data_IF_726843180052
#
_entry.id   IF_726843180052
#
_cell.length_a   1.000
_cell.length_b   1.000
_cell.length_c   1.000
_cell.angle_alpha   90.00
_cell.angle_beta   90.00
_cell.angle_gamma   90.00
#
_symmetry.space_group_name_H-M   'P 1'
#
loop_
_entity.id
_entity.type
_entity.pdbx_description
1 polymer ?
#
# COMPACT_ATOMS: atom_id res chain seq x y z
N UNK A 1 -54.20 14.83 -24.17
CA UNK A 1 -54.31 13.84 -24.88
C UNK A 1 -53.27 14.44 -25.62
N UNK A 2 -52.26 13.48 -26.48
CA UNK A 2 -51.74 12.06 -25.97
C UNK A 2 -50.46 11.99 -25.75
N UNK A 3 -49.84 10.88 -24.81
CA UNK A 3 -48.39 10.64 -24.35
C UNK A 3 -48.05 9.52 -25.80
N UNK A 4 -46.92 9.97 -26.19
CA UNK A 4 -46.12 8.77 -27.19
C UNK A 4 -44.83 8.20 -26.45
N UNK A 5 -44.62 7.24 -25.88
CA UNK A 5 -43.47 6.58 -25.46
C UNK A 5 -42.89 6.19 -25.99
N UNK A 6 -41.41 6.60 -26.11
CA UNK A 6 -40.05 5.77 -26.53
C UNK A 6 -39.84 4.98 -25.64
N UNK A 7 -39.64 3.49 -26.64
CA UNK A 7 -39.32 2.41 -25.81
C UNK A 7 -37.84 2.26 -26.16
N UNK A 8 -37.00 2.06 -24.97
CA UNK A 8 -35.39 1.95 -25.26
C UNK A 8 -35.12 0.39 -25.08
N UNK A 9 -35.38 -0.46 -26.77
CA UNK A 9 -34.61 -2.03 -26.64
C UNK A 9 -33.73 -1.84 -26.47
N UNK A 10 -32.93 -2.50 -25.36
CA UNK A 10 -31.43 -2.60 -25.54
C UNK A 10 -31.16 -4.53 -25.65
N UNK A 11 -30.32 -4.81 -26.78
CA UNK A 11 -29.92 -5.92 -27.22
C UNK A 11 -29.71 -6.52 -26.08
N UNK A 12 -30.54 -8.13 -25.76
CA UNK A 12 -30.11 -9.03 -24.69
C UNK A 12 -28.31 -9.32 -24.54
N UNK A 13 -28.13 -9.64 -23.61
CA UNK A 13 -26.96 -10.41 -23.68
C UNK A 13 -26.58 -12.15 -24.43
N UNK A 14 -25.63 -12.38 -24.99
CA UNK A 14 -25.32 -13.51 -25.79
C UNK A 14 -25.62 -14.70 -24.38
N UNK A 15 -26.34 -15.61 -24.94
CA UNK A 15 -26.43 -16.68 -24.09
C UNK A 15 -25.00 -17.68 -24.26
N UNK A 16 -23.75 -17.59 -22.86
CA UNK A 16 -22.80 -18.58 -23.08
C UNK A 16 -23.73 -20.16 -22.97
N UNK A 17 -22.99 -20.76 -23.71
CA UNK A 17 -23.54 -22.38 -23.47
C UNK A 17 -22.56 -23.13 -22.57
N UNK A 18 -23.63 -23.72 -21.64
CA UNK A 18 -23.11 -24.68 -20.29
C UNK A 18 -22.23 -25.82 -21.43
N UNK A 19 -20.80 -25.97 -20.48
CA UNK A 19 -20.82 -27.49 -20.86
C UNK A 19 -19.54 -27.79 -21.88
N UNK A 20 -18.65 -27.54 -21.80
CA UNK A 20 -17.33 -27.34 -22.34
C UNK A 20 -15.93 -27.85 -21.30
N UNK A 21 -16.03 -29.29 -20.25
CA UNK A 21 -14.85 -29.53 -19.89
C UNK A 21 -13.65 -30.04 -20.89
N UNK A 22 -12.52 -29.58 -21.17
CA UNK A 22 -11.47 -30.62 -21.71
C UNK A 22 -11.17 -31.89 -20.87
N UNK A 23 -11.37 -33.11 -21.75
CA UNK A 23 -10.81 -34.23 -21.44
C UNK A 23 -9.57 -34.56 -22.22
N UNK A 24 -8.11 -34.35 -21.57
CA UNK A 24 -7.31 -35.24 -21.76
C UNK A 24 -5.96 -35.26 -20.98
N UNK A 25 -5.61 -36.61 -21.02
CA UNK A 25 -4.24 -36.51 -19.54
C UNK A 25 -3.06 -36.81 -20.47
N UNK A 26 -2.24 -35.69 -20.09
CA UNK A 26 -0.97 -36.19 -20.63
C UNK A 26 0.29 -35.34 -19.17
N UNK A 27 0.43 -36.65 -18.51
CA UNK A 27 1.68 -37.43 -18.07
C UNK A 27 3.10 -36.71 -17.97
N UNK A 28 4.09 -37.27 -17.03
CA UNK A 28 5.01 -37.14 -16.87
C UNK A 28 6.13 -36.20 -16.40
N UNK A 29 6.15 -35.93 -15.16
CA UNK A 29 7.35 -35.21 -14.40
C UNK A 29 8.58 -35.80 -14.73
N UNK A 30 9.80 -34.64 -15.06
CA UNK A 30 11.19 -34.93 -15.33
C UNK A 30 11.73 -34.98 -14.02
N UNK A 31 13.31 -35.88 -13.31
CA UNK A 31 13.36 -35.67 -12.17
C UNK A 31 14.53 -34.41 -12.42
N UNK A 32 14.50 -33.53 -11.10
CA UNK A 32 15.34 -32.48 -10.20
C UNK A 32 16.56 -33.36 -9.60
N UNK A 33 17.66 -33.07 -10.35
CA UNK A 33 19.30 -33.83 -9.84
C UNK A 33 19.31 -33.26 -8.20
N UNK A 34 19.35 -34.01 -7.18
CA UNK A 34 19.35 -33.70 -6.15
C UNK A 34 21.29 -33.37 -5.73
N UNK A 35 20.97 -32.15 -4.68
CA UNK A 35 21.93 -32.09 -3.89
C UNK A 35 22.09 -32.59 -2.66
N UNK A 36 23.36 -33.12 -2.42
CA UNK A 36 23.74 -33.65 -1.10
C UNK A 36 23.77 -32.47 0.13
N UNK A 37 23.12 -32.89 1.33
CA UNK A 37 23.62 -31.85 2.28
C UNK A 37 24.82 -31.69 2.96
N UNK A 38 25.64 -30.06 2.75
CA UNK A 38 26.23 -29.50 3.58
C UNK A 38 26.48 -29.47 5.04
N UNK A 39 27.74 -29.81 6.07
CA UNK A 39 27.21 -30.25 7.19
C UNK A 39 27.22 -28.82 8.16
N UNK A 40 26.78 -28.91 9.31
CA UNK A 40 26.86 -27.84 10.59
C UNK A 40 28.41 -27.44 10.96
N UNK A 41 28.49 -26.40 10.54
CA UNK A 41 29.51 -25.40 11.55
C UNK A 41 28.90 -23.97 11.60
N UNK A 42 28.76 -23.18 12.58
CA UNK A 42 29.91 -23.54 13.96
C UNK A 42 29.79 -22.07 14.61
N UNK A 43 29.67 -21.62 15.89
CA UNK A 43 29.40 -20.43 16.11
C UNK A 43 30.45 -19.06 15.42
N UNK A 44 29.50 -17.94 15.41
CA UNK A 44 30.13 -16.83 15.14
C UNK A 44 31.01 -16.00 16.02
N UNK A 45 31.94 -16.30 16.49
CA UNK A 45 32.60 -15.97 18.30
C UNK A 45 34.00 -16.19 17.80
N UNK A 46 34.87 -16.07 16.91
CA UNK A 46 35.84 -16.32 16.65
C UNK A 46 36.64 -15.83 15.30
N UNK A 47 36.45 -14.43 15.15
CA UNK A 47 37.47 -13.68 14.08
C UNK A 47 37.43 -12.07 14.36
N UNK A 48 38.18 -11.57 15.50
CA UNK A 48 38.64 -10.46 15.50
C UNK A 48 39.86 -10.10 16.80
N UNK A 49 40.92 -10.91 16.60
CA UNK A 49 42.30 -10.48 17.08
C UNK A 49 43.68 -10.94 16.54
N UNK A 50 43.97 -10.30 15.26
CA UNK A 50 45.26 -10.17 14.81
C UNK A 50 45.40 -9.18 13.70
N UNK A 51 46.12 -8.09 13.79
CA UNK A 51 47.05 -7.48 14.69
C UNK A 51 47.61 -6.34 14.00
N UNK A 52 47.90 -5.54 15.00
CA UNK A 52 48.85 -3.96 15.12
C UNK A 52 49.51 -4.05 16.12
N UNK A 53 51.19 -4.37 15.93
CA UNK A 53 51.84 -4.34 16.56
C UNK A 53 53.01 -3.15 16.62
N UNK A 54 52.97 -1.88 16.65
CA UNK A 54 54.41 -1.20 16.24
C UNK A 54 55.73 -1.97 16.65
N UNK A 55 56.71 -1.30 15.57
CA UNK A 55 58.25 -1.96 15.17
C UNK A 55 59.15 -1.23 16.55
N UNK A 56 60.06 -2.02 17.26
CA UNK A 56 61.16 -0.74 17.78
C UNK A 56 62.75 -1.23 17.21
N UNK A 57 62.89 0.55 17.36
CA UNK A 57 64.40 0.36 16.68
C UNK A 57 65.03 1.99 16.11
N UNK A 58 64.44 3.09 17.62
CA UNK A 58 65.53 4.44 17.42
C UNK A 58 65.73 4.99 18.97
N UNK A 59 66.77 5.72 18.91
CA UNK A 59 67.29 6.19 19.63
C UNK A 59 66.92 6.76 20.76
N UNK A 60 67.46 6.65 22.67
CA UNK A 60 67.09 7.54 23.79
C UNK A 60 67.75 9.08 23.23
N UNK A 61 66.72 10.18 23.99
CA UNK A 61 67.07 10.99 25.32
C UNK A 61 66.21 11.80 26.36
N UNK A 62 66.32 10.72 27.92
CA UNK A 62 66.75 11.03 28.41
C UNK A 62 65.96 12.80 28.58
N UNK A 63 65.75 12.75 30.17
CA UNK A 63 64.78 13.72 30.64
C UNK A 63 64.62 13.57 31.99
N UNK A 64 64.93 14.60 33.32
CA UNK A 64 65.14 14.20 34.44
C UNK A 64 64.21 15.56 35.11
N UNK A 65 63.38 15.53 36.31
CA UNK A 65 63.48 14.74 37.78
C UNK A 65 61.52 14.32 38.18
N UNK A 66 61.44 14.11 39.18
CA UNK A 66 59.52 14.16 39.02
C UNK A 66 59.23 14.85 40.15
N UNK A 67 58.30 14.77 40.51
CA UNK A 67 57.64 15.55 41.93
C UNK A 67 55.78 15.04 41.91
N UNK A 68 56.02 14.82 43.59
CA UNK A 68 54.67 14.16 43.89
C UNK A 68 53.69 15.45 44.25
N UNK A 69 52.54 15.74 44.03
CA UNK A 69 51.48 16.87 44.40
C UNK A 69 50.03 16.35 44.96
N UNK A 70 49.59 16.31 45.88
CA UNK A 70 48.20 16.01 46.13
C UNK A 70 47.52 17.83 45.58
N UNK A 71 46.62 18.26 45.12
CA UNK A 71 45.64 19.39 44.08
C UNK A 71 44.28 18.71 44.66
N UNK A 72 43.10 19.35 45.51
CA UNK A 72 42.01 19.64 45.28
C UNK A 72 41.64 20.76 44.17
N UNK A 73 41.54 20.30 43.05
CA UNK A 73 41.19 21.33 41.71
C UNK A 73 39.65 21.08 41.74
N UNK A 74 38.66 22.49 41.64
CA UNK A 74 37.17 22.03 41.12
C UNK A 74 37.40 22.10 39.68
N UNK A 75 36.62 20.98 39.23
CA UNK A 75 36.48 21.31 37.66
C UNK A 75 35.05 22.32 37.99
N UNK A 76 35.38 23.34 36.86
CA UNK A 76 34.56 24.17 36.41
C UNK A 76 33.78 22.88 35.71
N UNK A 77 32.15 23.48 35.95
CA UNK A 77 30.96 23.25 35.75
C UNK A 77 30.84 23.89 34.31
N UNK A 78 31.38 23.19 33.29
CA UNK A 78 31.12 23.50 31.62
C UNK A 78 29.33 23.23 31.49
N UNK A 79 28.95 24.61 31.78
CA UNK A 79 27.26 24.49 31.07
C UNK A 79 27.19 23.97 29.39
N UNK A 80 27.50 22.43 29.12
CA UNK A 80 27.31 22.26 27.80
C UNK A 80 26.03 22.55 27.44
N UNK A 81 25.11 23.34 26.97
CA UNK A 81 23.64 24.03 26.45
C UNK A 81 24.33 22.51 25.14
N UNK A 82 23.16 21.72 25.86
CA UNK A 82 22.95 20.65 24.77
C UNK A 82 22.13 21.41 23.45
N UNK A 83 22.56 22.44 22.57
CA UNK A 83 22.25 23.05 21.84
C UNK A 83 21.75 21.83 20.84
N UNK A 84 20.46 21.58 21.05
CA UNK A 84 19.81 20.21 20.28
C UNK A 84 20.41 20.24 18.97
N UNK A 85 21.35 19.30 18.42
CA UNK A 85 21.79 18.66 17.24
C UNK A 85 20.56 18.35 16.89
N UNK A 86 20.37 19.37 15.39
CA UNK A 86 19.33 18.90 14.67
C UNK A 86 19.82 17.90 13.53
N UNK A 87 19.77 16.88 14.36
CA UNK A 87 20.01 15.38 13.13
C UNK A 87 19.22 15.54 12.15
N UNK A 88 19.87 15.79 10.88
CA UNK A 88 19.24 16.03 9.75
C UNK A 88 18.71 14.58 9.13
N UNK A 89 17.55 14.63 9.60
CA UNK A 89 16.40 13.54 8.83
C UNK A 89 15.85 14.18 7.91
N UNK A 90 17.04 13.82 6.62
CA UNK A 90 16.76 14.36 5.19
C UNK A 90 15.63 13.22 4.85
N UNK A 91 14.31 14.27 5.05
CA UNK A 91 13.56 13.19 4.47
C UNK A 91 13.90 12.36 3.14
N UNK A 92 13.74 11.18 2.65
CA UNK A 92 14.58 10.35 1.80
C UNK A 92 13.10 10.29 0.79
N UNK A 93 11.79 10.30 1.43
CA UNK A 93 10.69 10.52 0.68
C UNK A 93 10.90 11.84 -0.38
N UNK A 94 10.76 12.20 -1.60
CA UNK A 94 10.31 13.52 -2.11
C UNK A 94 8.94 13.72 -1.79
N UNK A 95 9.22 15.05 -2.04
CA UNK A 95 8.12 15.90 -1.73
C UNK A 95 6.76 15.47 -2.72
N UNK A 96 5.50 14.60 -1.44
CA UNK A 96 4.22 13.84 -2.72
C UNK A 96 3.67 14.91 -3.57
N UNK A 97 4.18 16.10 -3.33
CA UNK A 97 2.70 17.29 -4.66
C UNK A 97 4.19 17.41 -5.93
N UNK A 98 5.44 17.00 -5.47
CA UNK A 98 6.49 16.80 -6.40
C UNK A 98 6.20 15.93 -7.36
N UNK A 99 5.79 14.81 -6.92
CA UNK A 99 5.64 12.99 -7.24
C UNK A 99 4.04 13.30 -7.99
N UNK A 100 3.17 14.02 -7.34
CA UNK A 100 1.80 14.35 -7.96
C UNK A 100 2.01 15.25 -9.52
N UNK A 101 2.72 16.46 -9.39
CA UNK A 101 2.64 16.95 -10.12
C UNK A 101 3.92 16.33 -11.37
N UNK A 102 4.54 16.15 -11.33
CA UNK A 102 5.57 15.36 -12.42
C UNK A 102 4.66 14.25 -12.83
N UNK A 103 4.36 13.32 -11.56
CA UNK A 103 3.54 12.54 -12.45
C UNK A 103 1.96 12.50 -13.56
N UNK A 104 1.70 13.51 -13.51
CA UNK A 104 0.44 14.55 -13.55
C UNK A 104 1.13 14.69 -15.66
N UNK A 105 1.91 15.62 -15.01
CA UNK A 105 2.69 16.30 -16.46
C UNK A 105 3.28 14.77 -17.18
N UNK A 106 3.53 13.95 -16.77
CA UNK A 106 4.45 12.77 -17.43
C UNK A 106 3.33 12.05 -18.31
N UNK A 107 1.84 11.89 -17.20
CA UNK A 107 0.80 11.63 -17.96
C UNK A 107 0.33 11.74 -19.27
N UNK A 108 -0.21 13.27 -18.98
CA UNK A 108 -0.77 13.72 -19.77
C UNK A 108 0.15 14.17 -21.25
N UNK A 109 1.87 13.72 -21.08
CA UNK A 109 2.68 13.92 -22.14
C UNK A 109 2.53 12.66 -23.11
N UNK A 110 2.33 11.51 -22.29
CA UNK A 110 2.30 9.99 -22.72
C UNK A 110 0.80 9.97 -23.48
N UNK A 111 -0.76 10.68 -22.96
CA UNK A 111 -1.81 10.74 -23.88
C UNK A 111 -1.42 11.51 -24.90
N UNK A 112 -0.66 12.91 -24.92
CA UNK A 112 -0.20 13.31 -26.05
C UNK A 112 0.36 13.22 -27.31
N UNK A 113 1.57 12.38 -26.32
CA UNK A 113 2.20 11.52 -27.66
C UNK A 113 1.71 10.14 -28.41
N UNK A 114 0.13 9.73 -27.94
CA UNK A 114 0.12 8.75 -27.93
C UNK A 114 -0.86 9.45 -29.09
N UNK A 115 -2.08 10.40 -28.76
CA UNK A 115 -2.72 11.47 -29.74
C UNK A 115 -2.15 11.87 -31.60
N UNK A 116 -0.56 12.23 -30.68
CA UNK A 116 -0.29 12.98 -32.19
C UNK A 116 0.42 11.77 -32.72
N UNK A 117 1.17 9.88 -32.51
CA UNK A 117 1.77 9.18 -32.81
C UNK A 117 1.20 8.27 -33.24
N UNK A 118 -0.29 8.03 -32.46
CA UNK A 118 -0.78 6.60 -32.85
C UNK A 118 0.18 5.71 -32.55
N UNK A 119 0.56 5.65 -31.85
CA UNK A 119 2.03 4.96 -31.25
C UNK A 119 1.21 4.09 -30.00
N UNK A 120 0.72 2.45 -30.36
CA UNK A 120 -0.53 1.74 -29.55
C UNK A 120 1.03 1.50 -28.05
N UNK A 121 2.01 1.56 -28.86
CA UNK A 121 3.15 1.14 -27.62
C UNK A 121 3.44 1.61 -26.53
N UNK A 122 2.82 2.87 -26.57
CA UNK A 122 2.62 4.24 -25.27
C UNK A 122 1.62 3.78 -24.52
N UNK A 123 0.19 2.88 -24.91
CA UNK A 123 -0.46 2.75 -24.08
C UNK A 123 -0.09 1.78 -22.57
N UNK A 124 0.55 0.76 -22.00
CA UNK A 124 0.80 0.33 -21.06
C UNK A 124 1.86 1.64 -20.29
N UNK A 125 2.05 2.84 -20.80
CA UNK A 125 2.60 3.66 -20.38
C UNK A 125 1.66 4.77 -19.66
N UNK A 126 0.46 4.77 -20.08
CA UNK A 126 -0.17 5.75 -19.89
C UNK A 126 -1.61 5.05 -19.12
N UNK A 127 -1.72 3.49 -19.04
CA UNK A 127 -2.51 2.63 -18.12
C UNK A 127 -1.05 2.70 -16.54
N UNK A 128 -0.14 2.28 -16.74
CA UNK A 128 0.47 2.71 -15.62
C UNK A 128 0.55 3.83 -14.91
N UNK A 129 1.19 4.72 -15.68
CA UNK A 129 1.27 6.03 -14.63
C UNK A 129 0.31 6.56 -14.33
N UNK A 130 -1.56 6.31 -14.97
CA UNK A 130 -2.66 6.79 -14.18
C UNK A 130 -2.74 6.43 -13.20
N UNK A 131 -2.81 5.22 -13.42
CA UNK A 131 -3.38 3.96 -12.28
C UNK A 131 -2.86 3.65 -11.09
N UNK A 132 -1.25 4.12 -11.24
CA UNK A 132 -0.42 4.09 -9.75
C UNK A 132 -0.27 5.43 -9.54
N UNK A 133 -0.19 6.68 -10.31
CA UNK A 133 -0.25 8.27 -9.81
C UNK A 133 -0.20 8.59 -8.35
N UNK A 134 -1.80 8.49 -8.14
CA UNK A 134 -2.67 8.55 -6.68
C UNK A 134 -2.21 7.86 -6.19
N UNK A 135 -2.75 6.56 -5.74
CA UNK A 135 -2.03 5.34 -4.88
C UNK A 135 -0.12 5.60 -4.18
N UNK A 136 0.82 5.81 -5.35
CA UNK A 136 2.09 6.14 -4.80
C UNK A 136 1.80 7.31 -4.44
N UNK A 137 1.06 8.58 -5.04
CA UNK A 137 1.54 9.39 -4.15
C UNK A 137 0.66 9.30 -2.75
N UNK A 138 -0.06 8.58 -2.69
CA UNK A 138 -0.93 8.47 -1.26
C UNK A 138 0.20 8.06 -0.41
N UNK A 139 0.86 7.14 -0.59
CA UNK A 139 2.30 6.41 0.07
C UNK A 139 3.38 7.44 0.63
N UNK A 140 3.71 8.30 -0.60
CA UNK A 140 4.72 9.07 -0.20
C UNK A 140 4.71 10.68 0.47
N UNK A 141 3.28 10.91 0.67
CA UNK A 141 2.41 11.95 1.58
C UNK A 141 2.69 11.02 3.16
N UNK A 142 2.44 9.68 3.03
CA UNK A 142 2.34 9.29 4.40
C UNK A 142 4.15 9.44 5.04
N UNK A 143 5.21 9.08 3.87
CA UNK A 143 6.31 8.91 4.12
C UNK A 143 7.17 10.30 4.17
N UNK A 144 6.51 11.47 3.51
CA UNK A 144 6.69 12.98 4.02
C UNK A 144 6.07 13.64 5.27
N UNK A 145 5.15 13.47 5.92
CA UNK A 145 4.64 13.60 6.66
C UNK A 145 4.41 13.16 8.19
N UNK A 146 4.97 11.75 8.29
CA UNK A 146 4.91 11.21 9.35
C UNK A 146 5.28 9.54 9.99
N UNK A 147 6.48 10.00 9.15
CA UNK A 147 7.55 8.33 9.64
C UNK A 147 7.63 7.84 10.57
N UNK A 148 6.55 7.07 11.12
CA UNK A 148 6.67 6.05 12.02
C UNK A 148 7.90 4.93 12.33
N UNK A 149 8.11 5.25 13.46
CA UNK A 149 9.76 4.46 13.82
C UNK A 149 9.08 3.00 14.20
N UNK A 150 8.18 2.66 13.59
CA UNK A 150 7.81 0.72 13.44
C UNK A 150 7.82 0.37 12.49
N UNK A 151 7.18 1.06 10.92
CA UNK A 151 6.96 0.88 9.35
C UNK A 151 8.16 1.60 8.95
N UNK A 152 9.24 1.21 8.83
CA UNK A 152 10.19 1.02 7.96
C UNK A 152 9.67 1.68 6.27
N UNK A 153 10.21 2.25 5.72
CA UNK A 153 9.84 2.83 3.67
C UNK A 153 9.58 1.65 3.26
N UNK A 154 10.53 0.23 3.25
CA UNK A 154 10.66 -0.64 2.79
C UNK A 154 9.53 -2.07 3.11
N UNK A 155 9.06 -1.98 4.16
CA UNK A 155 7.88 -2.85 4.68
C UNK A 155 6.33 -1.83 4.25
N UNK A 156 6.72 -0.65 3.77
CA UNK A 156 5.45 -0.20 3.13
C UNK A 156 5.56 -0.08 1.62
N UNK A 157 6.47 -0.02 1.03
CA UNK A 157 6.49 -0.38 -0.08
C UNK A 157 6.31 -1.91 -0.29
N UNK A 158 6.97 -2.96 -0.12
CA UNK A 158 6.97 -4.10 -0.01
C UNK A 158 4.87 -4.71 0.62
N UNK A 159 4.07 -3.95 1.21
CA UNK A 159 2.73 -3.91 1.72
C UNK A 159 2.08 -3.28 0.09
N UNK A 160 2.58 -2.25 -0.50
CA UNK A 160 2.30 -1.92 -1.79
C UNK A 160 2.09 -3.24 -2.92
N UNK A 161 3.61 -3.33 -3.05
CA UNK A 161 3.77 -4.40 -4.04
C UNK A 161 2.86 -5.54 -3.80
N UNK A 162 3.31 -6.32 -2.46
CA UNK A 162 2.13 -7.72 -2.42
C UNK A 162 0.88 -7.90 -2.72
N UNK A 163 0.32 -6.30 -2.04
CA UNK A 163 -1.26 -5.96 -2.17
C UNK A 163 -1.51 -6.02 -3.63
N UNK A 164 -0.72 -5.18 -4.45
CA UNK A 164 -0.63 -4.75 -5.93
C UNK A 164 -0.86 -6.28 -6.45
N UNK A 165 0.08 -7.10 -6.31
CA UNK A 165 0.12 -8.24 -7.08
C UNK A 165 -0.38 -9.68 -6.38
N UNK A 166 0.02 -10.08 -5.30
CA UNK A 166 -0.64 -10.98 -4.75
C UNK A 166 -1.89 -11.07 -4.16
N UNK A 167 -2.44 -9.83 -3.93
CA UNK A 167 -3.64 -9.56 -3.71
C UNK A 167 -4.63 -9.84 -4.61
N UNK A 168 -4.57 -9.07 -6.06
CA UNK A 168 -5.52 -8.64 -6.64
C UNK A 168 -5.44 -10.55 -7.47
N UNK A 169 -4.29 -11.18 -7.63
CA UNK A 169 -4.17 -12.74 -8.24
C UNK A 169 -4.89 -13.29 -7.25
N UNK A 170 -5.26 -13.32 -6.22
CA UNK A 170 -5.52 -13.66 -4.95
C UNK A 170 -7.33 -13.61 -5.05
N UNK A 171 -7.32 -12.45 -4.81
CA UNK A 171 -9.03 -11.66 -5.50
C UNK A 171 -9.79 -12.19 -6.29
N UNK A 172 -9.19 -12.11 -8.20
CA UNK A 172 -9.57 -12.70 -9.32
C UNK A 172 -10.09 -13.99 -8.98
N UNK A 173 -9.01 -15.17 -8.15
CA UNK A 173 -9.06 -16.23 -8.30
C UNK A 173 -10.13 -16.66 -7.38
N UNK A 174 -10.65 -16.29 -6.28
CA UNK A 174 -11.47 -16.20 -5.44
C UNK A 174 -12.72 -16.05 -6.30
N UNK A 175 -12.78 -14.79 -6.77
CA UNK A 175 -13.82 -14.47 -7.45
C UNK A 175 -14.31 -15.51 -8.14
N UNK A 176 -13.38 -16.31 -8.85
CA UNK A 176 -14.08 -17.11 -10.04
C UNK A 176 -14.79 -18.31 -9.61
N UNK A 177 -14.17 -18.65 -8.37
CA UNK A 177 -14.78 -19.80 -7.54
C UNK A 177 -16.02 -19.62 -6.64
N UNK A 178 -16.39 -18.43 -6.50
CA UNK A 178 -17.34 -17.86 -5.20
C UNK A 178 -18.03 -17.01 -5.40
N UNK A 179 -17.84 -16.12 -6.63
CA UNK A 179 -18.69 -15.14 -7.27
C UNK A 179 -20.35 -15.84 -7.56
N UNK A 180 -21.17 -15.60 -7.18
CA UNK A 180 -22.86 -15.70 -8.16
C UNK A 180 -23.36 -15.11 -9.32
N UNK A 181 -24.08 -14.87 -9.96
CA UNK A 181 -24.88 -14.04 -10.95
C UNK A 181 -25.71 -13.78 -10.16
N UNK A 182 -25.91 -13.28 -9.43
CA UNK A 182 -27.01 -12.44 -8.69
C UNK A 182 -27.15 -11.40 -8.26
N UNK A 183 -28.16 -10.85 -7.59
CA UNK A 183 -28.01 -9.51 -7.13
C UNK A 183 -26.99 -9.16 -5.88
N UNK A 184 -26.48 -10.17 -5.38
CA UNK A 184 -25.23 -9.94 -4.31
C UNK A 184 -23.94 -9.83 -4.89
N UNK A 185 -24.20 -10.36 -6.18
CA UNK A 185 -22.62 -10.53 -6.69
C UNK A 185 -21.50 -9.22 -6.33
N UNK A 186 -21.59 -8.11 -6.50
CA UNK A 186 -20.95 -7.14 -5.98
C UNK A 186 -20.46 -7.08 -4.71
N UNK A 187 -21.35 -7.81 -3.83
CA UNK A 187 -21.35 -7.57 -2.30
C UNK A 187 -20.51 -8.68 -2.06
N UNK A 188 -20.66 -9.84 -2.75
CA UNK A 188 -19.64 -11.38 -2.71
C UNK A 188 -18.56 -10.89 -3.05
N UNK A 189 -18.00 -10.09 -3.91
CA UNK A 189 -16.74 -9.17 -4.64
C UNK A 189 -16.04 -8.51 -3.36
N UNK A 190 -16.93 -7.50 -2.78
CA UNK A 190 -16.18 -6.70 -2.06
C UNK A 190 -15.78 -7.64 -0.21
N UNK A 191 -16.75 -8.34 -0.23
CA UNK A 191 -16.44 -9.64 1.04
C UNK A 191 -15.20 -10.35 0.52
N UNK A 192 -14.84 -10.69 -0.75
CA UNK A 192 -13.68 -11.37 -1.22
C UNK A 192 -12.50 -10.53 -1.22
N UNK A 193 -12.19 -9.31 -1.44
CA UNK A 193 -11.84 -8.38 -1.94
C UNK A 193 -11.37 -7.43 -0.68
N UNK A 194 -12.12 -7.22 0.27
CA UNK A 194 -11.52 -7.09 1.46
C UNK A 194 -11.17 -7.98 2.29
N UNK A 195 -11.25 -9.26 2.07
CA UNK A 195 -11.02 -10.62 2.94
C UNK A 195 -9.59 -10.62 2.68
N UNK A 196 -8.81 -10.72 1.34
CA UNK A 196 -7.87 -10.47 0.48
C UNK A 196 -7.22 -9.59 1.25
N UNK A 197 -7.55 -8.29 1.43
CA UNK A 197 -6.79 -7.28 1.55
C UNK A 197 -6.43 -7.10 3.06
N UNK A 198 -7.65 -7.57 4.15
CA UNK A 198 -7.65 -7.73 5.40
C UNK A 198 -6.13 -8.55 5.49
N UNK A 199 -6.12 -9.79 4.85
CA UNK A 199 -5.40 -11.00 5.57
C UNK A 199 -3.86 -10.31 4.99
N UNK A 200 -4.03 -9.71 4.06
CA UNK A 200 -2.29 -8.99 3.88
C UNK A 200 -1.95 -7.93 4.26
N UNK A 201 -2.69 -7.35 5.19
CA UNK A 201 -2.29 -6.35 6.28
C UNK A 201 -1.98 -7.02 7.11
N UNK A 202 -2.14 -8.56 7.88
CA UNK A 202 -1.76 -9.15 8.78
C UNK A 202 -0.45 -9.97 8.87
N UNK A 203 -0.19 -10.38 7.37
CA UNK A 203 0.49 -10.85 6.86
C UNK A 203 1.93 -9.68 6.77
N UNK A 204 1.60 -8.20 6.41
CA UNK A 204 2.78 -7.69 6.38
C UNK A 204 3.42 -7.32 7.59
N UNK A 205 1.74 -7.37 8.53
CA UNK A 205 2.04 -6.18 9.73
C UNK A 205 3.18 -7.74 10.67
N UNK A 206 3.36 -8.96 10.18
CA UNK A 206 4.20 -9.73 10.77
C UNK A 206 5.55 -9.73 11.44
N UNK A 207 5.63 -9.55 12.71
CA UNK A 207 6.82 -9.24 13.07
C UNK A 207 6.95 -7.69 13.72
N UNK A 208 5.75 -6.85 13.71
CA UNK A 208 6.14 -5.71 14.49
C UNK A 208 5.79 -6.18 15.57
N UNK A 209 6.63 -5.75 16.74
CA UNK A 209 6.80 -5.82 18.42
C UNK A 209 6.52 -4.70 19.01
N UNK A 210 6.61 -3.33 18.24
CA UNK A 210 6.27 -1.91 18.84
C UNK A 210 5.61 -1.16 17.80
N UNK A 211 4.36 -0.77 18.12
CA UNK A 211 3.29 -0.34 16.99
C UNK A 211 2.14 0.58 17.52
N UNK A 212 1.72 1.53 17.29
CA UNK A 212 0.46 2.28 17.36
C UNK A 212 -0.66 1.90 16.27
N UNK A 213 -2.25 2.31 16.52
CA UNK A 213 -3.40 2.52 15.89
C UNK A 213 -2.90 3.11 14.68
N UNK A 214 -1.92 4.26 14.41
CA UNK A 214 -1.73 4.86 13.52
C UNK A 214 -1.18 4.22 12.34
N UNK A 215 -0.22 3.42 12.87
CA UNK A 215 1.06 2.36 12.19
C UNK A 215 -0.26 1.57 10.99
N UNK A 216 -1.17 0.91 11.82
CA UNK A 216 -2.24 0.13 11.38
C UNK A 216 -2.97 0.39 10.39
N UNK A 217 -3.47 1.87 10.71
CA UNK A 217 -4.35 2.77 9.42
C UNK A 217 -3.26 2.92 8.41
N UNK A 218 -1.88 3.08 8.91
CA UNK A 218 -0.64 3.65 7.75
C UNK A 218 -0.44 1.88 6.74
N UNK A 219 -0.17 1.04 7.34
CA UNK A 219 0.21 -0.10 6.38
C UNK A 219 -1.77 -0.94 6.00
N UNK A 220 -1.99 -0.53 6.55
CA UNK A 220 -3.34 -0.77 5.71
C UNK A 220 -3.78 -0.32 4.14
N UNK A 221 -3.47 1.18 4.75
CA UNK A 221 -3.56 2.45 3.23
C UNK A 221 -2.67 1.95 2.01
N UNK A 222 -1.54 1.42 2.69
CA UNK A 222 -0.53 0.99 1.86
C UNK A 222 -0.83 -0.55 0.89
N UNK A 223 -1.45 -0.87 1.96
CA UNK A 223 -1.95 -2.08 0.87
C UNK A 223 -3.46 -1.84 0.28
N UNK A 224 -4.35 -1.52 0.35
CA UNK A 224 -5.66 -0.58 -0.33
C UNK A 224 -4.74 0.06 -1.30
N UNK A 225 -4.13 0.52 -1.02
CA UNK A 225 -3.36 1.76 -2.58
C UNK A 225 -2.51 0.88 -3.55
N UNK A 226 -1.56 -0.01 -2.94
CA UNK A 226 -1.19 -1.36 -3.84
C UNK A 226 -2.04 -2.09 -4.59
N UNK A 227 -3.06 -2.49 -3.90
CA UNK A 227 -4.26 -3.65 -4.67
C UNK A 227 -4.80 -2.20 -5.62
N UNK A 228 -5.28 -1.35 -5.49
CA UNK A 228 -6.38 -0.37 -6.03
C UNK A 228 -5.38 0.53 -7.35
N UNK A 229 -4.01 0.44 -7.31
CA UNK A 229 -2.89 0.41 -8.54
C UNK A 229 -3.03 -0.41 -9.38
N UNK A 230 -3.23 -1.74 -9.37
CA UNK A 230 -3.08 -2.61 -10.29
C UNK A 230 -4.33 -3.21 -10.59
N UNK A 231 -5.47 -3.06 -9.42
CA UNK A 231 -6.46 -3.27 -9.97
C UNK A 231 -7.66 -2.43 -10.97
N UNK A 232 -7.42 -1.05 -10.56
CA UNK A 232 -7.33 0.23 -11.38
C UNK A 232 -6.35 -0.13 -13.16
N UNK A 233 -5.10 -0.48 -13.18
CA UNK A 233 -4.67 -0.36 -14.75
C UNK A 233 -5.27 -1.69 -14.93
N UNK A 234 -5.79 -2.79 -14.54
CA UNK A 234 -6.80 -3.76 -15.06
C UNK A 234 -8.52 -3.36 -15.75
N UNK A 235 -8.87 -2.38 -15.06
CA UNK A 235 -9.63 -1.51 -15.40
C UNK A 235 -9.75 -0.51 -16.59
N UNK A 236 -8.60 0.11 -17.05
CA UNK A 236 -8.18 0.70 -17.59
C UNK A 236 -7.70 0.44 -18.75
N UNK A 237 -7.56 -0.66 -18.74
CA UNK A 237 -6.89 -1.61 -19.99
C UNK A 237 -8.53 -2.08 -20.82
N UNK A 238 -8.66 -2.73 -19.31
CA UNK A 238 -10.38 -3.33 -19.97
C UNK A 238 -11.25 -2.24 -20.68
N UNK A 239 -11.18 -0.68 -20.23
CA UNK A 239 -12.17 0.03 -20.91
C UNK A 239 -11.48 0.68 -21.99
N UNK A 240 -10.09 0.73 -22.31
CA UNK A 240 -9.52 0.26 -23.71
C UNK A 240 -10.27 -0.11 -24.89
N UNK A 241 -10.89 -1.04 -25.03
CA UNK A 241 -11.65 -2.15 -25.61
C UNK A 241 -13.06 -2.23 -25.59
N UNK A 242 -13.24 -1.24 -26.41
CA UNK A 242 -15.28 -0.57 -26.55
C UNK A 242 -15.74 -1.34 -27.70
N UNK A 243 -16.96 -1.91 -27.40
CA UNK A 243 -17.33 -2.66 -28.79
C UNK A 243 -18.78 -1.73 -29.43
N UNK A 244 -18.60 -1.13 -30.54
CA UNK A 244 -20.22 -0.74 -30.92
C UNK A 244 -20.56 -2.08 -32.07
N UNK A 245 -21.47 -2.25 -31.80
CA UNK A 245 -22.53 -3.08 -33.17
C UNK A 245 -21.50 -4.34 -32.92
N UNK A 246 -21.16 -4.93 -34.30
CA UNK A 246 -19.97 -5.92 -34.14
C UNK A 246 -18.73 -5.71 -34.32
N UNK A 247 -18.14 -4.55 -34.05
CA UNK A 247 -16.58 -3.83 -34.52
C UNK A 247 -15.78 -3.73 -33.00
N UNK A 248 -14.60 -4.09 -32.29
CA UNK A 248 -14.51 -3.69 -31.72
C UNK A 248 -13.46 -2.32 -32.17
N UNK A 249 -13.22 -1.57 -30.95
CA UNK A 249 -12.33 -0.21 -31.25
C UNK A 249 -11.45 0.08 -30.08
N UNK A 250 -10.53 0.53 -30.56
CA UNK A 250 -9.32 1.09 -29.31
C UNK A 250 -10.19 2.38 -28.51
N UNK A 251 -10.50 2.99 -27.59
CA UNK A 251 -10.95 4.60 -26.83
C UNK A 251 -10.08 4.78 -25.86
N UNK A 252 -9.14 5.61 -26.22
CA UNK A 252 -8.39 6.11 -25.32
C UNK A 252 -9.18 7.07 -24.09
N UNK A 253 -10.21 7.47 -24.90
CA UNK A 253 -10.87 8.72 -24.04
C UNK A 253 -11.85 7.72 -22.96
N UNK A 254 -12.02 6.80 -23.35
CA UNK A 254 -12.41 5.71 -21.88
C UNK A 254 -11.81 5.31 -20.51
N UNK A 255 -10.12 4.90 -21.36
CA UNK A 255 -9.37 4.40 -20.41
C UNK A 255 -8.92 6.40 -19.45
N UNK A 256 -9.00 7.19 -20.12
CA UNK A 256 -8.79 8.51 -19.18
C UNK A 256 -9.57 8.67 -18.20
N UNK A 257 -10.70 8.55 -18.68
CA UNK A 257 -11.55 9.10 -17.94
C UNK A 257 -11.90 7.58 -16.76
N UNK A 258 -11.70 6.43 -17.07
CA UNK A 258 -11.75 5.55 -16.18
C UNK A 258 -10.58 5.58 -15.09
N UNK A 259 -9.53 5.63 -15.14
CA UNK A 259 -8.36 6.21 -14.68
C UNK A 259 -8.27 7.46 -13.86
N UNK A 260 -8.89 9.01 -14.23
CA UNK A 260 -9.43 9.92 -13.56
C UNK A 260 -10.27 9.52 -12.85
N UNK A 261 -11.26 8.82 -12.40
CA UNK A 261 -12.24 8.36 -12.11
C UNK A 261 -11.71 7.68 -10.83
N UNK A 262 -11.38 6.83 -11.37
CA UNK A 262 -10.73 5.40 -10.03
C UNK A 262 -9.44 6.23 -9.07
N UNK A 263 -8.67 6.94 -9.81
CA UNK A 263 -7.37 7.89 -9.21
C UNK A 263 -8.31 8.66 -8.44
N UNK A 264 -9.45 9.59 -8.63
CA UNK A 264 -9.52 10.38 -7.63
C UNK A 264 -10.40 9.56 -6.14
N UNK A 265 -10.94 8.71 -7.06
CA UNK A 265 -11.69 7.70 -5.63
C UNK A 265 -10.76 6.85 -5.01
N UNK A 266 -9.63 6.65 -5.39
CA UNK A 266 -8.85 5.71 -4.36
C UNK A 266 -8.39 5.76 -3.22
N UNK A 267 -7.87 7.31 -2.92
CA UNK A 267 -8.20 7.51 -1.41
C UNK A 267 -9.22 7.36 -0.68
N UNK A 268 -10.19 7.68 -0.93
CA UNK A 268 -11.66 7.88 -0.62
C UNK A 268 -11.98 6.14 -0.77
N UNK A 269 -11.79 5.38 -1.14
CA UNK A 269 -12.04 3.63 -1.66
C UNK A 269 -10.98 3.30 -0.82
N UNK A 270 -10.59 2.14 -1.58
CA UNK A 270 -9.78 0.79 -0.80
C UNK A 270 -8.34 1.56 0.05
N UNK A 271 -8.06 2.90 -0.48
CA UNK A 271 -7.04 3.05 0.93
C UNK A 271 -7.62 3.33 2.10
N UNK A 272 -8.76 4.37 1.94
CA UNK A 272 -9.22 4.41 3.16
C UNK A 272 -10.34 3.34 4.17
N UNK A 273 -10.43 2.50 3.37
CA UNK A 273 -11.21 1.30 3.61
C UNK A 273 -10.22 0.45 4.82
N UNK A 274 -9.13 -0.07 3.91
CA UNK A 274 -7.88 -0.57 4.32
C UNK A 274 -7.29 -0.05 5.24
N UNK A 275 -7.37 1.54 5.25
CA UNK A 275 -6.82 1.56 6.48
C UNK A 275 -8.08 1.65 8.08
N UNK A 276 -8.64 1.73 7.71
CA UNK A 276 -9.89 1.06 8.75
C UNK A 276 -9.50 0.00 9.34
N UNK A 277 -9.86 -1.32 8.62
CA UNK A 277 -9.29 -2.33 9.18
C UNK A 277 -7.81 -2.30 9.69
N UNK A 278 -6.80 -1.84 9.28
CA UNK A 278 -5.45 -2.04 9.75
C UNK A 278 -5.68 -1.56 10.96
N UNK A 279 -6.30 -0.05 11.12
CA UNK A 279 -6.25 0.81 12.22
C UNK A 279 -6.71 -0.41 13.76
N UNK A 280 -8.01 -0.78 13.04
CA UNK A 280 -8.66 -1.87 14.05
C UNK A 280 -8.01 -3.18 14.38
N UNK A 281 -7.23 -3.80 13.15
CA UNK A 281 -6.21 -5.14 13.65
C UNK A 281 -5.63 -4.50 14.65
N UNK A 282 -4.82 -3.42 14.50
CA UNK A 282 -3.54 -3.00 15.84
C UNK A 282 -4.20 -2.47 16.76
N UNK A 283 -5.41 -1.54 16.55
CA UNK A 283 -6.23 -1.45 18.41
C UNK A 283 -6.71 -2.74 18.64
N UNK A 284 -7.21 -3.58 18.42
CA UNK A 284 -7.33 -5.00 18.89
C UNK A 284 -6.04 -5.69 19.55
N UNK A 285 -4.77 -5.56 18.64
CA UNK A 285 -3.79 -6.04 18.97
C UNK A 285 -2.96 -5.85 20.37
N UNK A 286 -3.42 -3.99 20.35
CA UNK A 286 -3.32 -3.79 21.67
C UNK A 286 -4.03 -3.73 22.94
N UNK A 287 -5.13 -4.58 22.85
CA UNK A 287 -6.05 -4.96 24.43
C UNK A 287 -6.61 -6.12 24.25
N UNK A 288 -7.75 -6.03 25.17
CA UNK A 288 -8.59 -7.19 25.99
C UNK A 288 -9.67 -7.76 24.44
N UNK A 289 -9.56 -8.86 24.52
CA UNK A 289 -10.43 -10.00 23.31
C UNK A 289 -11.39 -9.38 23.04
N UNK A 290 -12.41 -8.49 23.84
CA UNK A 290 -13.30 -7.98 23.49
C UNK A 290 -13.42 -7.32 22.15
N UNK A 291 -12.24 -6.79 22.01
CA UNK A 291 -11.43 -6.05 20.38
C UNK A 291 -11.57 -6.63 19.05
N UNK A 292 -12.01 -7.92 19.32
CA UNK A 292 -12.18 -8.62 17.46
C UNK A 292 -13.37 -8.45 17.12
N UNK A 293 -14.47 -8.41 17.46
CA UNK A 293 -15.42 -7.66 16.97
C UNK A 293 -15.37 -6.53 16.42
N UNK A 294 -14.29 -5.70 16.63
CA UNK A 294 -14.19 -4.19 16.00
C UNK A 294 -13.58 -4.78 14.68
N UNK A 295 -12.67 -5.53 14.51
CA UNK A 295 -12.41 -6.41 13.34
C UNK A 295 -12.95 -6.88 12.46
N UNK A 296 -13.71 -7.23 12.54
CA UNK A 296 -15.44 -8.04 12.17
C UNK A 296 -16.20 -6.99 11.79
N UNK A 297 -16.79 -5.93 12.55
CA UNK A 297 -17.28 -5.01 11.97
C UNK A 297 -16.96 -4.51 11.09
N UNK A 298 -15.23 -4.07 11.22
CA UNK A 298 -14.63 -3.00 10.18
C UNK A 298 -14.59 -3.80 9.15
N UNK A 299 -14.40 -4.61 8.93
CA UNK A 299 -14.68 -5.79 7.39
C UNK A 299 -15.89 -5.83 7.24
N UNK A 300 -16.44 -6.21 7.49
CA UNK A 300 -17.84 -6.09 7.16
C UNK A 300 -18.68 -4.99 6.55
N UNK A 301 -18.51 -3.82 7.51
CA UNK A 301 -18.73 -2.43 6.99
C UNK A 301 -18.21 -2.13 5.53
N UNK A 302 -16.25 -2.19 5.61
CA UNK A 302 -15.69 -1.86 4.46
C UNK A 302 -16.01 -2.89 2.84
N UNK A 303 -16.79 -4.28 3.53
CA UNK A 303 -16.99 -5.09 2.10
C UNK A 303 -18.49 -4.20 1.80
N UNK A 304 -19.51 -3.98 2.55
CA UNK A 304 -20.67 -3.49 2.24
C UNK A 304 -20.14 -2.50 1.67
N UNK A 305 -19.45 -1.74 1.89
CA UNK A 305 -19.32 -0.17 1.33
C UNK A 305 -18.35 -0.18 -0.32
N UNK A 306 -17.25 -1.45 -0.33
CA UNK A 306 -17.07 -2.09 -1.85
C UNK A 306 -18.69 -2.62 -2.44
N UNK A 307 -19.07 -3.17 -2.47
CA UNK A 307 -19.88 -3.80 -2.84
C UNK A 307 -20.80 -2.63 -3.39
N UNK A 308 -21.08 -2.01 -2.43
CA UNK A 308 -22.06 -0.73 -2.44
C UNK A 308 -21.70 0.32 -3.78
N UNK A 309 -20.21 0.53 -3.57
CA UNK A 309 -19.18 1.05 -4.65
C UNK A 309 -19.16 0.16 -6.10
N UNK A 310 -19.28 -0.99 -6.16
CA UNK A 310 -19.00 -1.58 -7.12
C UNK A 310 -20.89 -1.73 -8.21
N UNK A 311 -21.58 -1.77 -7.43
CA UNK A 311 -23.20 -1.57 -7.53
C UNK A 311 -23.90 -0.06 -7.93
N UNK A 312 -22.82 0.74 -7.70
CA UNK A 312 -23.65 2.22 -8.01
C UNK A 312 -22.82 2.90 -9.49
N UNK A 313 -23.63 3.35 -10.23
CA UNK A 313 -23.54 4.18 -11.18
C UNK A 313 -23.60 5.37 -11.42
N UNK A 314 -22.37 6.19 -10.73
CA UNK A 314 -23.01 8.29 -11.48
C UNK A 314 -22.07 8.24 -9.56
N UNK A 315 -21.67 9.77 -10.30
CA UNK A 315 -20.67 10.65 -9.28
C UNK A 315 -21.59 10.73 -7.66
N UNK A 316 -22.68 10.76 -7.74
CA UNK A 316 -23.42 11.02 -6.46
C UNK A 316 -22.91 9.98 -5.43
N UNK A 317 -23.39 8.61 -6.14
CA UNK A 317 -23.29 7.79 -5.18
C UNK A 317 -21.95 7.09 -4.50
N UNK A 318 -20.79 7.43 -5.53
CA UNK A 318 -19.44 7.30 -5.46
C UNK A 318 -19.05 8.13 -4.05
N UNK A 319 -19.34 9.48 -4.03
CA UNK A 319 -19.04 10.98 -3.24
C UNK A 319 -20.09 10.09 -1.95
N UNK A 320 -21.44 9.83 -1.83
CA UNK A 320 -21.73 9.10 -0.52
C UNK A 320 -21.26 8.04 -0.35
N UNK A 321 -20.91 7.22 -0.96
CA UNK A 321 -19.95 5.88 -0.37
C UNK A 321 -18.63 6.91 0.39
N UNK A 322 -18.11 7.19 -0.80
CA UNK A 322 -17.11 7.86 0.06
C UNK A 322 -17.47 8.71 1.32
N UNK A 323 -18.06 9.49 1.66
CA UNK A 323 -18.13 10.41 2.70
C UNK A 323 -18.96 9.55 3.88
N UNK A 324 -19.38 8.10 3.60
CA UNK A 324 -19.66 6.95 4.79
C UNK A 324 -18.83 6.69 5.63
N UNK A 325 -17.83 6.13 4.76
CA UNK A 325 -16.21 5.71 4.75
C UNK A 325 -15.55 6.82 5.79
N UNK A 326 -15.47 7.98 5.69
CA UNK A 326 -14.68 9.16 6.11
C UNK A 326 -15.24 8.88 7.77
N UNK A 327 -16.09 9.00 8.09
CA UNK A 327 -16.54 8.95 9.64
C UNK A 327 -15.98 8.03 10.49
N UNK A 328 -15.73 6.73 10.47
CA UNK A 328 -15.38 5.99 11.15
C UNK A 328 -13.98 6.30 10.48
N UNK A 329 -13.15 6.53 9.52
CA UNK A 329 -11.62 6.73 9.54
C UNK A 329 -11.13 7.90 10.77
N UNK A 330 -11.99 8.90 10.69
CA UNK A 330 -11.82 9.91 11.33
C UNK A 330 -12.06 9.58 12.93
N UNK A 331 -12.66 8.85 13.36
CA UNK A 331 -13.20 8.30 14.65
C UNK A 331 -12.19 7.70 14.94
N UNK A 332 -11.74 6.79 13.99
CA UNK A 332 -10.60 5.98 14.67
C UNK A 332 -9.46 6.82 14.94
N UNK A 333 -9.10 7.58 14.39
CA UNK A 333 -8.09 8.63 13.59
C UNK A 333 -7.80 9.33 15.46
N UNK A 334 -9.12 10.56 15.95
CA UNK A 334 -9.28 10.81 16.91
C UNK A 334 -8.97 10.17 18.23
N UNK A 335 -10.03 8.82 18.47
CA UNK A 335 -9.04 7.70 19.01
C UNK A 335 -7.64 7.30 19.19
N UNK A 336 -6.63 7.02 18.12
CA UNK A 336 -5.49 7.01 18.45
C UNK A 336 -4.92 8.69 18.87
N UNK A 337 -5.25 9.38 18.60
CA UNK A 337 -4.68 10.83 19.16
C UNK A 337 -4.82 10.70 20.80
N UNK A 338 -6.10 10.41 21.30
CA UNK A 338 -6.93 10.70 22.69
C UNK A 338 -5.69 9.35 23.45
N UNK A 339 -5.36 8.43 22.66
CA UNK A 339 -4.55 7.24 23.87
C UNK A 339 -3.23 7.43 23.68
N UNK A 340 -2.70 8.29 22.61
CA UNK A 340 -0.91 8.41 22.80
C UNK A 340 -0.60 9.43 23.96
N UNK A 341 0.32 8.36 24.20
CA UNK A 341 1.58 9.38 25.39
C UNK A 341 1.06 10.96 24.70
N UNK A 342 1.60 11.88 25.84
CA UNK A 342 1.58 13.07 25.87
C UNK A 342 2.98 13.45 24.71
N UNK A 343 4.14 12.60 25.22
CA UNK A 343 5.36 13.01 24.48
C UNK A 343 5.03 12.61 22.58
N UNK A 344 4.05 12.05 22.31
CA UNK A 344 3.78 11.51 21.20
C UNK A 344 2.77 12.88 20.38
N UNK A 345 1.94 13.15 21.51
CA UNK A 345 0.72 14.07 20.91
C UNK A 345 1.18 15.42 19.82
N UNK A 346 2.61 15.60 20.06
CA UNK A 346 3.26 17.01 19.26
C UNK A 346 3.58 16.83 17.85
N UNK A 347 3.45 14.89 17.54
CA UNK A 347 3.16 14.57 15.89
C UNK A 347 1.54 13.97 15.20
N UNK A 348 1.11 14.65 16.27
CA UNK A 348 -0.79 14.27 15.43
C UNK A 348 -1.00 15.50 14.90
N UNK A 349 -0.34 16.91 14.93
CA UNK A 349 -0.77 18.78 15.01
C UNK A 349 -0.39 19.06 13.71
N UNK A 350 0.65 18.24 13.14
CA UNK A 350 1.60 18.29 11.69
C UNK A 350 1.57 18.08 10.55
#
# INVERSE_FOLDING_TARGET
>A
MDRRHVSADQPRAARHPADRRPRHPIRGSAPVPARSPAQSLGSRCARRKVATQPQPGELLSVGVEPANGRGTGTCPRSAATTRSANVNQRSWAPRWWAVLIIGLLLWGAAIGVTLVTGNVITLPTIVLIGSFLVPVTGVVWYLDHDPSPALSPRRITAAFIIAGTLGVLSASLLEYYLVGTGALANVEVGLIEELVKTLLVVAVAWGIHSFHTRDGMVLGAAVGFGFAALESSGYALASLFVVQGHRLFLSLDSVVVTELVRGILAPFGHGMWTAIVGGAIFAAARGNRVRYIWILAAYLLVSILHGAFDSINGIIGYVVVSAVGVVPLVRLWLRAVEIAPAADRNSFVG
#
